data_IF_156305185911
#
_entry.id   IF_156305185911
#
_cell.length_a   1.000
_cell.length_b   1.000
_cell.length_c   1.000
_cell.angle_alpha   90.00
_cell.angle_beta   90.00
_cell.angle_gamma   90.00
#
_symmetry.space_group_name_H-M   'P 1'
#
loop_
_entity.id
_entity.type
_entity.pdbx_description
1 polymer ?
#
# COMPACT_ATOMS: atom_id res chain seq x y z
N UNK A 1 27.41 -80.37 -8.20
CA UNK A 1 27.63 -79.32 -9.58
C UNK A 1 26.22 -78.44 -9.16
N UNK A 2 26.24 -77.07 -9.93
CA UNK A 2 25.71 -76.33 -9.90
C UNK A 2 24.16 -76.22 -8.62
N UNK A 3 24.32 -74.85 -8.25
CA UNK A 3 23.54 -73.67 -7.98
C UNK A 3 22.61 -72.98 -9.01
N UNK A 4 22.10 -72.31 -7.68
CA UNK A 4 20.62 -71.47 -8.50
C UNK A 4 19.25 -71.34 -6.76
N UNK A 5 19.36 -70.40 -6.39
CA UNK A 5 18.16 -69.40 -6.02
C UNK A 5 16.47 -70.01 -6.39
N UNK A 6 15.65 -69.02 -5.17
CA UNK A 6 15.64 -68.03 -4.98
C UNK A 6 14.69 -67.85 -3.80
N UNK A 7 14.93 -66.95 -2.57
CA UNK A 7 14.39 -67.12 -0.97
C UNK A 7 13.21 -65.82 -1.69
N UNK A 8 12.25 -66.13 -1.15
CA UNK A 8 11.17 -65.02 -1.14
C UNK A 8 10.64 -64.52 0.02
N UNK A 9 12.00 -63.57 0.57
CA UNK A 9 10.88 -62.88 2.01
C UNK A 9 10.72 -61.35 1.79
N UNK A 10 9.21 -61.88 1.94
CA UNK A 10 8.45 -60.39 2.48
C UNK A 10 8.81 -59.59 2.89
N UNK A 11 8.75 -58.31 2.37
CA UNK A 11 9.64 -56.92 3.61
C UNK A 11 8.37 -56.13 3.31
N UNK A 12 7.27 -55.97 3.69
CA UNK A 12 6.34 -54.72 3.76
C UNK A 12 6.77 -53.26 4.20
N UNK A 13 7.51 -52.53 3.78
CA UNK A 13 7.68 -51.47 3.84
C UNK A 13 6.82 -50.48 4.26
N UNK A 14 6.16 -50.16 5.40
CA UNK A 14 5.34 -49.37 5.42
C UNK A 14 6.09 -47.58 5.52
N UNK A 15 5.87 -47.32 4.46
CA UNK A 15 6.64 -45.67 4.03
C UNK A 15 5.57 -44.66 4.82
N UNK A 16 5.74 -44.31 5.94
CA UNK A 16 4.69 -43.27 6.84
C UNK A 16 5.12 -42.44 6.56
N UNK A 17 4.89 -41.72 5.29
CA UNK A 17 4.89 -40.19 4.99
C UNK A 17 4.26 -39.33 6.01
N UNK A 18 5.31 -38.57 6.73
CA UNK A 18 4.99 -37.58 7.40
C UNK A 18 4.78 -36.75 6.08
N UNK A 19 3.95 -36.26 5.59
CA UNK A 19 3.19 -35.42 4.71
C UNK A 19 3.32 -33.86 6.25
N UNK A 20 3.82 -33.42 6.41
CA UNK A 20 3.61 -31.96 7.14
C UNK A 20 3.04 -30.97 6.57
N UNK A 21 1.69 -31.10 6.81
CA UNK A 21 1.06 -30.42 6.75
C UNK A 21 1.52 -29.00 6.75
N UNK A 22 2.32 -27.83 6.09
CA UNK A 22 2.84 -26.69 5.64
C UNK A 22 0.96 -25.93 5.96
N UNK A 23 1.04 -25.58 7.58
CA UNK A 23 -0.14 -24.65 8.03
C UNK A 23 0.01 -23.26 7.33
N UNK A 24 -0.40 -23.34 6.12
CA UNK A 24 0.13 -21.78 5.40
C UNK A 24 -0.70 -21.11 6.63
N UNK A 25 0.11 -20.07 7.08
CA UNK A 25 -0.03 -18.90 8.03
C UNK A 25 -1.31 -17.81 7.73
N UNK A 26 -2.36 -17.27 8.48
CA UNK A 26 -3.22 -16.53 7.59
C UNK A 26 -2.28 -15.45 6.98
N UNK A 27 -3.52 -14.89 6.20
CA UNK A 27 -3.14 -14.07 4.91
C UNK A 27 -4.21 -13.34 5.11
N UNK A 28 -4.47 -12.04 5.59
CA UNK A 28 -5.07 -10.94 5.75
C UNK A 28 -5.04 -9.79 4.60
N UNK A 29 -5.85 -9.32 3.89
CA UNK A 29 -5.37 -8.17 2.98
C UNK A 29 -5.85 -6.76 3.99
N UNK A 30 -5.44 -6.25 3.85
CA UNK A 30 -4.78 -4.71 4.70
C UNK A 30 -5.58 -3.52 3.73
N UNK A 31 -6.51 -2.30 3.65
CA UNK A 31 -7.58 -1.87 2.61
C UNK A 31 -8.38 -2.29 2.32
N UNK A 32 -8.77 -4.22 2.53
CA UNK A 32 -10.21 -4.53 2.08
C UNK A 32 -10.97 -3.64 2.20
N UNK A 33 -12.40 -3.50 1.66
CA UNK A 33 -13.44 -2.84 1.96
C UNK A 33 -14.30 -2.97 0.24
N UNK A 34 -15.77 -2.77 0.34
CA UNK A 34 -16.46 -2.84 -0.92
C UNK A 34 -15.58 -1.68 -1.97
N UNK A 35 -15.57 -2.14 -3.41
CA UNK A 35 -14.88 -1.82 -4.05
C UNK A 35 -14.89 -0.42 -4.75
N UNK A 36 -14.09 0.24 -5.07
CA UNK A 36 -14.28 1.83 -5.47
C UNK A 36 -14.16 1.83 -6.93
N UNK A 37 -14.71 3.14 -7.58
CA UNK A 37 -14.26 3.09 -8.64
C UNK A 37 -13.11 4.29 -8.88
N UNK A 38 -12.18 4.46 -9.94
CA UNK A 38 -11.19 5.29 -9.90
C UNK A 38 -11.80 6.46 -10.25
N UNK A 39 -11.61 7.70 -10.11
CA UNK A 39 -11.63 9.01 -10.71
C UNK A 39 -11.60 9.58 -12.27
N UNK A 40 -10.65 8.84 -12.41
CA UNK A 40 -9.88 9.26 -13.84
C UNK A 40 -10.96 7.76 -14.83
N UNK A 41 -11.31 8.42 -15.58
CA UNK A 41 -11.46 9.42 -16.88
C UNK A 41 -12.08 10.35 -16.82
N UNK A 42 -13.31 10.52 -15.89
CA UNK A 42 -14.34 11.46 -16.19
C UNK A 42 -13.88 12.89 -15.46
N UNK A 43 -13.67 12.79 -13.86
CA UNK A 43 -13.17 13.94 -13.29
C UNK A 43 -11.71 13.03 -12.72
N UNK A 44 -11.10 13.47 -13.41
CA UNK A 44 -9.44 12.89 -13.40
C UNK A 44 -8.79 13.89 -12.95
N UNK A 45 -8.65 13.22 -11.06
CA UNK A 45 -7.53 13.41 -10.07
C UNK A 45 -6.48 12.65 -9.89
N UNK A 46 -5.90 13.22 -10.10
CA UNK A 46 -4.45 12.59 -9.50
C UNK A 46 -4.05 13.01 -7.59
N UNK A 47 -3.05 11.81 -6.88
CA UNK A 47 -2.70 12.28 -5.85
C UNK A 47 -1.14 12.48 -6.55
N UNK A 48 -0.42 12.90 -6.42
CA UNK A 48 1.00 13.71 -5.99
C UNK A 48 2.05 14.34 -4.89
N UNK A 49 3.23 13.60 -5.08
CA UNK A 49 4.10 14.06 -4.14
C UNK A 49 3.95 13.68 -2.45
N UNK A 50 3.44 12.57 -2.66
CA UNK A 50 2.93 12.31 -1.08
C UNK A 50 2.79 10.71 -0.51
N UNK A 51 3.08 10.60 0.47
CA UNK A 51 2.75 9.12 1.43
C UNK A 51 1.27 9.19 1.96
N UNK A 52 0.33 8.63 1.90
CA UNK A 52 -0.59 8.87 2.76
C UNK A 52 -1.17 7.58 2.96
N UNK A 53 -2.24 7.03 3.73
CA UNK A 53 -3.06 5.98 4.51
C UNK A 53 -4.26 6.26 4.95
N UNK A 54 -5.28 5.49 4.57
CA UNK A 54 -6.78 5.47 5.46
C UNK A 54 -6.82 5.65 6.60
N UNK A 55 -7.73 6.56 7.49
CA UNK A 55 -7.82 6.24 8.69
C UNK A 55 -8.95 5.32 8.47
N UNK A 56 -9.96 5.54 7.99
CA UNK A 56 -11.31 5.20 8.03
C UNK A 56 -11.68 4.96 5.55
N UNK A 57 -12.69 3.78 5.69
CA UNK A 57 -13.35 3.40 4.67
C UNK A 57 -15.21 2.86 4.95
N UNK A 58 -15.88 3.74 4.75
CA UNK A 58 -16.90 3.44 5.98
C UNK A 58 -16.94 3.25 6.76
N UNK A 59 -17.27 1.85 7.30
CA UNK A 59 -17.66 1.91 8.85
C UNK A 59 -16.31 1.15 8.96
N UNK A 60 -15.37 0.45 8.17
CA UNK A 60 -13.92 0.00 8.55
C UNK A 60 -12.68 1.61 8.80
N UNK A 61 -12.58 0.95 9.90
CA UNK A 61 -11.41 1.93 10.84
C UNK A 61 -9.79 1.17 10.37
N UNK A 62 -9.05 2.50 10.52
CA UNK A 62 -7.35 1.83 10.37
C UNK A 62 -7.33 0.80 9.35
N UNK A 63 -7.83 0.30 8.48
CA UNK A 63 -7.83 -0.67 7.82
C UNK A 63 -6.41 -0.97 7.00
N UNK A 64 -5.50 -0.29 7.22
CA UNK A 64 -3.88 -0.21 6.90
C UNK A 64 -3.03 -0.60 8.08
N UNK A 65 -3.35 -0.79 9.28
CA UNK A 65 -2.93 -0.99 10.59
C UNK A 65 -2.96 -2.43 10.64
N UNK A 66 -1.41 -2.73 11.11
CA UNK A 66 -1.00 -4.05 11.06
C UNK A 66 -1.80 -4.59 12.67
N UNK A 67 -2.27 -5.86 12.52
CA UNK A 67 -2.94 -6.22 13.65
C UNK A 67 -2.01 -7.10 14.33
N UNK A 68 -0.52 -7.50 13.72
CA UNK A 68 0.17 -8.51 15.00
C UNK A 68 1.57 -7.95 13.86
N UNK A 69 2.52 -8.98 14.66
CA UNK A 69 3.73 -9.41 14.09
C UNK A 69 3.77 -10.29 12.44
N UNK A 70 4.24 -9.80 11.94
CA UNK A 70 4.48 -10.57 10.33
C UNK A 70 5.34 -9.96 9.59
N UNK A 71 4.52 -10.21 7.86
CA UNK A 71 5.35 -9.58 7.13
C UNK A 71 4.15 -8.84 5.78
N UNK A 72 4.54 -7.97 5.52
CA UNK A 72 3.96 -7.48 3.85
C UNK A 72 4.89 -8.14 2.39
N UNK A 73 3.75 -9.04 1.84
CA UNK A 73 4.54 -10.06 0.93
C UNK A 73 4.05 -9.22 -0.77
N UNK A 74 2.67 -8.74 -0.92
CA UNK A 74 2.82 -8.26 -1.55
C UNK A 74 1.78 -6.81 -1.47
N UNK A 75 1.46 -5.70 -2.45
CA UNK A 75 0.44 -5.19 -2.34
C UNK A 75 -0.35 -4.86 -3.66
N UNK A 76 -1.33 -4.31 -3.75
CA UNK A 76 -2.32 -4.03 -5.03
C UNK A 76 -2.82 -2.46 -5.15
N UNK A 77 -2.56 -1.89 -6.16
CA UNK A 77 -2.67 -0.80 -6.47
C UNK A 77 -4.13 -1.12 -8.24
N UNK A 78 -4.67 0.00 -7.49
CA UNK A 78 -5.98 0.09 -9.02
C UNK A 78 -6.11 1.94 -9.03
N UNK A 79 -5.47 1.50 -10.29
CA UNK A 79 -5.39 2.73 -11.23
C UNK A 79 -6.56 3.02 -12.13
N UNK A 80 -6.56 4.39 -12.14
CA UNK A 80 -7.85 5.02 -12.83
C UNK A 80 -6.93 5.36 -14.49
N UNK A 81 -7.57 5.35 -15.56
CA UNK A 81 -7.21 5.84 -17.03
C UNK A 81 -7.28 6.79 -17.66
N UNK A 82 -6.31 7.99 -16.58
CA UNK A 82 -6.81 8.96 -17.49
C UNK A 82 -6.08 9.32 -18.72
N UNK A 83 -6.34 10.65 -19.88
CA UNK A 83 -7.07 10.42 -21.15
C UNK A 83 -5.35 10.69 -21.75
N UNK A 84 -4.78 10.71 -23.15
CA UNK A 84 -3.80 11.36 -23.67
C UNK A 84 -3.47 12.36 -23.23
N UNK A 85 -4.14 13.36 -23.21
CA UNK A 85 -3.62 15.00 -22.61
C UNK A 85 -3.83 14.96 -21.32
N UNK A 86 -4.21 14.28 -20.34
CA UNK A 86 -4.47 14.35 -18.75
C UNK A 86 -2.49 13.64 -18.41
N UNK A 87 -2.63 12.56 -19.37
CA UNK A 87 -1.01 11.87 -18.91
C UNK A 87 -0.28 12.82 -19.40
N UNK A 88 0.05 13.57 -20.39
CA UNK A 88 0.97 14.49 -20.92
C UNK A 88 1.58 15.41 -20.28
N UNK A 89 0.34 16.24 -19.52
CA UNK A 89 0.08 17.39 -18.08
C UNK A 89 0.77 16.40 -17.09
N UNK A 90 0.16 15.25 -16.65
CA UNK A 90 0.78 15.43 -15.39
C UNK A 90 2.33 14.56 -15.53
N UNK A 91 2.70 14.12 -16.65
CA UNK A 91 4.11 13.64 -16.99
C UNK A 91 5.08 15.15 -17.40
N UNK A 92 4.53 15.98 -17.94
CA UNK A 92 5.28 17.46 -18.06
C UNK A 92 5.81 17.67 -16.69
N UNK A 93 4.07 18.18 -15.77
CA UNK A 93 4.64 18.31 -14.14
C UNK A 93 5.66 17.56 -13.45
N UNK A 94 4.83 16.24 -13.39
CA UNK A 94 5.32 15.74 -12.04
C UNK A 94 6.66 14.24 -12.53
N UNK A 95 6.84 14.35 -13.69
CA UNK A 95 7.73 13.08 -13.92
C UNK A 95 6.67 11.86 -14.88
N UNK A 96 7.46 10.40 -14.73
CA UNK A 96 7.14 9.46 -15.06
C UNK A 96 6.21 9.09 -13.58
N UNK A 97 4.81 8.37 -14.30
CA UNK A 97 4.04 7.97 -13.15
C UNK A 97 4.80 6.66 -11.72
N UNK A 98 5.01 7.14 -10.85
CA UNK A 98 5.53 6.14 -10.13
C UNK A 98 4.67 5.77 -8.43
N UNK A 99 4.74 4.38 -8.26
CA UNK A 99 4.56 4.45 -6.34
C UNK A 99 4.85 3.54 -6.01
N UNK A 100 4.76 3.60 -4.92
CA UNK A 100 5.71 1.83 -3.95
C UNK A 100 4.33 2.23 -2.51
N UNK A 101 4.82 1.09 -1.80
CA UNK A 101 4.61 0.97 -0.39
C UNK A 101 5.32 1.42 0.86
N UNK A 102 5.14 2.03 1.67
CA UNK A 102 5.73 2.17 2.97
C UNK A 102 4.98 1.75 4.47
N UNK A 103 6.39 1.07 5.22
CA UNK A 103 6.17 1.13 6.56
C UNK A 103 6.16 2.28 6.97
N UNK A 104 5.05 2.82 8.37
CA UNK A 104 5.50 3.58 8.75
C UNK A 104 5.04 3.16 9.74
N UNK A 105 5.80 4.05 10.96
CA UNK A 105 5.69 3.86 12.98
C UNK A 105 5.00 5.04 13.35
N UNK A 106 4.23 5.01 14.07
CA UNK A 106 3.56 6.63 14.90
C UNK A 106 4.78 6.64 16.18
N UNK A 107 5.63 7.55 15.96
CA UNK A 107 5.89 8.12 17.16
C UNK A 107 5.47 8.27 18.16
N UNK A 108 5.26 7.80 19.12
CA UNK A 108 4.92 8.13 20.44
C UNK A 108 4.91 9.78 20.67
N UNK A 109 4.42 10.26 21.56
CA UNK A 109 4.14 11.23 21.86
C UNK A 109 2.91 12.32 21.79
N UNK A 110 2.23 13.13 22.11
CA UNK A 110 1.45 14.33 22.21
C UNK A 110 1.21 14.73 21.12
N UNK A 111 2.20 15.06 20.13
CA UNK A 111 2.61 16.27 19.13
C UNK A 111 1.22 16.25 18.40
N UNK A 112 0.66 17.52 18.28
CA UNK A 112 -0.22 17.61 16.53
C UNK A 112 0.21 18.24 15.70
N UNK A 113 0.20 17.72 14.66
CA UNK A 113 -0.50 16.95 14.03
C UNK A 113 0.69 15.69 14.47
N UNK A 114 0.35 14.28 14.58
CA UNK A 114 0.88 12.76 14.81
C UNK A 114 1.66 12.71 13.55
N UNK A 115 2.82 12.05 13.86
CA UNK A 115 4.45 12.21 13.86
C UNK A 115 4.62 10.38 13.17
N UNK A 116 5.12 10.30 11.71
CA UNK A 116 4.93 8.91 11.31
C UNK A 116 6.78 8.74 11.13
N UNK A 117 7.23 7.43 11.46
CA UNK A 117 9.09 7.25 11.27
C UNK A 117 8.55 6.34 10.05
N UNK A 118 9.10 6.05 9.25
CA UNK A 118 9.38 5.13 7.81
C UNK A 118 10.20 4.39 8.32
N UNK A 119 10.00 3.60 8.59
CA UNK A 119 10.65 1.90 8.64
C UNK A 119 11.25 1.35 7.65
N UNK A 120 10.22 0.83 6.45
CA UNK A 120 10.80 0.09 5.64
C UNK A 120 9.57 0.44 4.06
N UNK A 121 10.23 0.85 2.82
CA UNK A 121 9.71 0.76 1.78
C UNK A 121 9.82 -1.10 0.54
N UNK A 122 8.88 -0.67 -0.16
CA UNK A 122 9.23 -1.98 -1.28
C UNK A 122 9.85 -0.89 -2.85
N UNK A 123 10.47 -1.62 -3.65
CA UNK A 123 11.01 -0.80 -4.70
C UNK A 123 9.71 -0.03 -5.53
N UNK A 124 10.35 1.55 -6.37
CA UNK A 124 8.99 1.62 -6.89
C UNK A 124 9.01 1.07 -8.21
N UNK A 125 7.64 1.43 -8.61
CA UNK A 125 6.84 0.85 -10.03
C UNK A 125 6.50 1.46 -10.76
N UNK A 126 7.17 1.48 -11.94
CA UNK A 126 6.44 2.24 -12.88
C UNK A 126 5.04 1.77 -13.21
N UNK A 127 3.67 3.00 -13.13
CA UNK A 127 2.70 2.86 -13.51
C UNK A 127 2.12 3.21 -14.42
N UNK A 128 3.21 3.59 -15.49
CA UNK A 128 2.56 4.24 -17.04
C UNK A 128 1.64 2.79 -17.91
N UNK A 129 2.34 1.84 -17.83
CA UNK A 129 1.92 1.06 -18.26
C UNK A 129 0.45 -0.18 -18.00
N UNK A 130 0.61 -0.03 -16.87
CA UNK A 130 -0.84 -0.05 -15.78
C UNK A 130 -2.12 0.50 -15.74
N UNK A 131 -2.36 2.05 -16.21
CA UNK A 131 -3.66 2.35 -16.16
C UNK A 131 -4.82 2.02 -16.77
N UNK A 132 -5.54 2.18 -15.97
CA UNK A 132 -6.76 1.10 -16.39
C UNK A 132 -7.37 -0.24 -15.57
N UNK A 133 -6.31 -0.62 -14.83
CA UNK A 133 -6.13 -1.71 -14.22
C UNK A 133 -5.59 -1.75 -13.00
N UNK A 134 -6.34 -2.80 -12.40
CA UNK A 134 -5.78 -3.12 -11.00
C UNK A 134 -4.27 -4.24 -11.17
N UNK A 135 -3.47 -3.95 -10.56
CA UNK A 135 -1.95 -4.83 -10.29
C UNK A 135 -1.42 -5.02 -9.10
N UNK A 136 -1.10 -6.16 -8.91
CA UNK A 136 -0.69 -6.56 -7.52
C UNK A 136 0.90 -6.83 -7.72
N UNK A 137 1.75 -6.34 -7.41
CA UNK A 137 3.31 -6.15 -6.86
C UNK A 137 3.42 -7.60 -5.52
N UNK A 138 3.95 -8.13 -6.47
CA UNK A 138 5.27 -9.55 -5.08
C UNK A 138 5.98 -8.96 -4.66
N UNK A 139 6.55 -8.93 -3.40
CA UNK A 139 7.73 -8.09 -3.26
C UNK A 139 8.67 -9.90 -2.82
N UNK A 140 10.09 -10.15 -3.88
CA UNK A 140 10.70 -10.62 -3.86
C UNK A 140 11.85 -10.65 -2.13
N UNK A 141 11.74 -9.56 -1.73
CA UNK A 141 11.85 -9.71 0.27
C UNK A 141 10.57 -8.74 0.79
N UNK A 142 9.96 -9.72 1.39
CA UNK A 142 8.54 -9.68 2.22
C UNK A 142 9.27 -8.02 3.27
N UNK A 143 8.64 -6.94 3.56
CA UNK A 143 8.94 -5.76 4.40
C UNK A 143 7.98 -6.44 6.06
N UNK A 144 8.88 -6.77 6.69
CA UNK A 144 8.61 -7.53 8.48
C UNK A 144 7.91 -6.03 8.92
N UNK A 145 7.09 -6.13 9.29
CA UNK A 145 6.05 -5.48 10.48
C UNK A 145 5.92 -5.94 11.66
N UNK A 146 5.72 -4.70 12.61
CA UNK A 146 5.15 -5.10 14.16
C UNK A 146 3.95 -4.65 14.00
N UNK A 147 2.89 -5.25 15.04
CA UNK A 147 1.89 -4.17 15.85
C UNK A 147 1.77 -2.81 15.79
N UNK A 148 0.48 -2.37 15.10
CA UNK A 148 0.87 -1.11 15.69
C UNK A 148 1.09 -0.26 13.87
N UNK A 149 2.37 -1.13 12.89
CA UNK A 149 2.67 -0.24 12.23
C UNK A 149 1.73 -0.15 10.93
N UNK A 150 1.86 0.57 10.20
CA UNK A 150 1.27 0.90 8.81
C UNK A 150 1.80 1.12 7.68
N UNK A 151 1.21 0.16 6.76
CA UNK A 151 1.00 -0.02 5.38
C UNK A 151 0.78 1.77 4.92
N UNK A 152 1.35 2.49 4.34
CA UNK A 152 1.06 3.76 3.67
C UNK A 152 1.21 2.99 2.17
N UNK A 153 0.98 4.17 1.14
CA UNK A 153 0.88 4.74 -0.13
C UNK A 153 1.74 5.54 -0.41
N UNK A 154 3.22 5.39 -0.67
CA UNK A 154 3.71 6.41 -0.88
C UNK A 154 4.06 6.84 -2.56
N UNK A 155 3.68 8.25 -3.16
CA UNK A 155 4.10 8.37 -4.37
C UNK A 155 4.51 9.50 -4.53
N UNK A 156 5.84 9.35 -5.06
CA UNK A 156 7.04 10.17 -5.68
C UNK A 156 6.74 11.48 -6.56
N UNK A 157 5.75 10.51 -7.53
CA UNK A 157 6.00 11.72 -8.61
C UNK A 157 4.05 12.01 -8.84
N UNK A 158 3.52 11.10 -9.26
CA UNK A 158 1.79 10.95 -9.16
C UNK A 158 1.14 9.54 -9.58
N UNK A 159 0.39 9.33 -9.41
CA UNK A 159 -0.66 8.47 -9.25
C UNK A 159 -2.54 8.08 -9.73
N UNK A 160 -2.76 7.91 -10.54
CA UNK A 160 -4.60 8.01 -10.57
C UNK A 160 -4.99 6.89 -9.75
N UNK A 161 -4.89 6.79 -8.79
CA UNK A 161 -5.05 5.78 -7.68
C UNK A 161 -5.82 6.15 -7.05
N UNK A 162 -6.70 7.03 -7.11
CA UNK A 162 -7.92 7.84 -6.05
C UNK A 162 -9.17 7.72 -6.82
N UNK A 163 -10.35 7.92 -5.78
CA UNK A 163 -11.53 7.59 -5.84
C UNK A 163 -12.11 8.81 -5.17
N UNK A 164 -12.80 10.01 -5.44
CA UNK A 164 -13.35 11.00 -4.80
C UNK A 164 -14.83 10.77 -4.82
N UNK A 165 -16.00 11.79 -4.35
CA UNK A 165 -17.14 11.31 -3.95
C UNK A 165 -17.41 10.34 -2.86
N UNK A 166 -16.82 9.52 -2.54
CA UNK A 166 -17.02 8.95 -1.35
C UNK A 166 -18.09 9.57 0.21
N UNK A 167 -18.65 8.56 0.55
CA UNK A 167 -19.31 9.24 2.13
C UNK A 167 -18.43 9.68 3.14
N UNK A 168 -18.99 10.63 3.80
CA UNK A 168 -18.07 11.57 4.59
C UNK A 168 -17.07 10.66 5.78
N UNK A 169 -17.33 9.21 6.12
CA UNK A 169 -16.99 8.53 6.56
C UNK A 169 -15.99 7.48 6.49
N UNK A 170 -15.38 8.37 4.95
CA UNK A 170 -14.27 7.40 4.38
C UNK A 170 -13.16 8.72 4.26
N UNK A 171 -12.15 8.47 4.97
CA UNK A 171 -11.14 9.53 5.53
C UNK A 171 -9.38 8.82 5.07
N UNK A 172 -8.95 9.89 4.84
CA UNK A 172 -7.38 9.82 4.90
C UNK A 172 -6.26 10.63 5.08
N UNK A 173 -5.15 10.16 5.40
CA UNK A 173 -4.39 11.27 6.20
C UNK A 173 -2.92 11.27 5.21
N UNK A 174 -2.59 12.27 5.39
CA UNK A 174 -1.06 12.58 4.30
C UNK A 174 -0.03 13.22 4.80
N UNK A 175 1.34 13.12 4.54
CA UNK A 175 2.36 13.74 4.90
C UNK A 175 3.21 15.02 4.42
N UNK A 176 1.52 15.82 4.88
CA UNK A 176 1.82 17.69 4.80
C UNK A 176 1.70 17.92 5.58
N UNK A 177 2.31 18.97 5.96
CA UNK A 177 2.08 19.63 7.53
C UNK A 177 0.75 20.20 7.69
N UNK A 178 0.26 20.65 8.57
CA UNK A 178 -0.86 21.24 9.13
C UNK A 178 -1.34 22.72 8.14
N UNK A 179 -0.25 22.95 8.02
CA UNK A 179 -0.23 24.93 8.06
C UNK A 179 -0.21 24.95 6.23
N UNK A 180 -1.11 25.61 5.41
CA UNK A 180 -1.04 26.13 4.02
C UNK A 180 0.63 26.69 3.86
N UNK A 181 1.00 27.73 4.42
CA UNK A 181 2.52 28.24 4.13
C UNK A 181 3.70 27.50 4.17
N UNK A 182 3.26 26.33 4.27
CA UNK A 182 4.77 25.04 4.32
C UNK A 182 4.64 24.13 3.63
N UNK A 183 3.38 23.85 2.96
CA UNK A 183 2.89 23.02 1.89
C UNK A 183 1.92 21.74 2.86
N UNK A 184 1.16 22.53 3.38
CA UNK A 184 0.12 22.01 4.32
C UNK A 184 -1.42 21.63 3.55
N UNK A 185 -2.33 21.74 4.26
CA UNK A 185 -3.87 21.27 3.87
C UNK A 185 -4.58 22.57 3.27
N UNK A 186 -4.49 22.88 1.75
CA UNK A 186 -5.40 23.72 1.03
C UNK A 186 -4.23 24.43 0.72
N UNK A 187 -4.17 25.54 -0.75
CA UNK A 187 -4.24 27.07 -0.40
C UNK A 187 -5.48 27.45 -1.55
N UNK A 188 -5.95 26.49 -2.69
CA UNK A 188 -7.12 27.32 -3.39
C UNK A 188 -8.34 26.25 -3.98
N UNK A 189 -9.01 26.41 -4.20
CA UNK A 189 -10.17 25.72 -4.57
C UNK A 189 -10.83 24.22 -4.09
N UNK A 190 -10.14 24.13 -2.80
CA UNK A 190 -10.50 22.33 -1.96
C UNK A 190 -9.27 21.67 -2.28
N UNK A 191 -8.48 21.97 -3.23
CA UNK A 191 -7.46 21.44 -3.71
C UNK A 191 -6.18 21.01 -2.96
N UNK A 192 -5.32 19.63 -2.68
CA UNK A 192 -4.00 20.12 -2.01
C UNK A 192 -3.42 20.93 -2.69
N UNK A 193 -2.16 21.44 -2.00
CA UNK A 193 -0.91 22.04 -3.05
C UNK A 193 0.23 20.99 -3.00
N UNK A 194 0.23 20.52 -4.03
CA UNK A 194 0.63 19.42 -4.55
C UNK A 194 2.13 19.79 -4.60
N UNK A 195 2.39 21.25 -5.54
CA UNK A 195 3.70 21.42 -5.55
C UNK A 195 4.34 21.50 -4.46
N UNK A 196 4.28 21.99 -2.98
CA UNK A 196 4.63 21.63 -1.96
C UNK A 196 4.79 20.18 -1.02
N UNK A 197 3.99 19.26 -2.04
CA UNK A 197 3.83 17.79 -1.70
C UNK A 197 5.30 17.17 -1.34
N UNK A 198 5.35 16.68 0.04
CA UNK A 198 7.08 16.07 0.21
C UNK A 198 6.70 14.32 0.44
N UNK A 199 6.63 13.79 -0.21
CA UNK A 199 6.57 12.26 -0.08
C UNK A 199 7.37 11.57 0.79
N UNK A 200 7.60 11.02 1.98
CA UNK A 200 8.23 10.46 2.73
C UNK A 200 8.99 9.19 2.33
N UNK A 201 10.26 9.76 1.60
CA UNK A 201 11.01 8.62 0.92
C UNK A 201 11.87 8.26 1.69
N UNK A 202 12.98 8.95 2.50
CA UNK A 202 14.47 8.64 3.52
C UNK A 202 13.44 7.90 4.72
N UNK A 203 14.41 6.49 4.65
CA UNK A 203 14.25 5.33 5.48
C UNK A 203 14.78 5.73 6.27
N UNK A 204 13.91 6.13 7.83
CA UNK A 204 14.46 6.34 9.11
C UNK A 204 14.26 7.88 9.72
N UNK A 205 13.42 8.61 8.02
CA UNK A 205 13.27 9.85 8.25
C UNK A 205 11.84 9.99 9.23
N UNK A 206 11.44 11.23 10.15
CA UNK A 206 10.30 11.27 10.56
C UNK A 206 9.44 12.29 10.29
N UNK A 207 7.99 12.34 9.81
CA UNK A 207 7.41 13.45 8.95
C UNK A 207 5.66 13.42 9.86
N UNK A 208 5.70 14.52 10.14
CA UNK A 208 4.51 15.08 10.11
C UNK A 208 3.24 14.63 9.13
N UNK A 209 2.26 14.38 9.95
CA UNK A 209 1.02 13.95 8.69
C UNK A 209 -0.63 14.66 9.42
N UNK A 210 -0.35 16.08 8.36
CA UNK A 210 -1.51 16.69 8.84
C UNK A 210 -2.27 16.86 8.12
N UNK A 211 -2.56 17.12 7.21
CA UNK A 211 -3.94 16.96 6.09
C UNK A 211 -4.90 15.05 6.71
N UNK A 212 -5.76 15.76 6.59
CA UNK A 212 -7.19 14.76 6.40
C UNK A 212 -8.08 14.91 5.73
N UNK A 213 -8.07 14.65 4.64
CA UNK A 213 -9.32 14.41 3.64
C UNK A 213 -10.17 13.70 3.58
N UNK A 214 -11.66 14.13 3.61
CA UNK A 214 -12.67 13.54 3.80
C UNK A 214 -13.35 13.06 2.48
N UNK A 215 -14.45 12.14 2.62
CA UNK A 215 -15.28 12.06 0.72
C UNK A 215 -14.26 10.87 0.02
N UNK A 216 -13.15 10.84 0.40
CA UNK A 216 -11.72 10.40 -0.74
C UNK A 216 -11.07 8.76 -0.35
N UNK A 217 -10.98 8.09 -1.13
CA UNK A 217 -10.16 6.98 -1.35
C UNK A 217 -8.72 6.90 -2.00
N UNK A 218 -7.44 6.49 -1.33
CA UNK A 218 -6.64 5.52 -2.18
C UNK A 218 -6.74 4.18 -2.38
N UNK A 219 -7.18 3.66 -3.55
CA UNK A 219 -7.15 2.97 -4.13
C UNK A 219 -5.77 1.97 -3.84
N UNK A 220 -5.38 1.68 -2.80
CA UNK A 220 -4.36 0.26 -2.71
C UNK A 220 -4.72 -0.89 -1.80
N UNK A 221 -4.04 -2.02 -1.64
CA UNK A 221 -4.24 -2.67 -0.61
C UNK A 221 -2.88 -3.48 -0.27
N UNK A 222 -2.69 -3.99 0.70
CA UNK A 222 -1.32 -4.70 0.96
C UNK A 222 -1.54 -6.29 1.99
N UNK A 223 -1.05 -7.78 1.33
CA UNK A 223 -1.32 -8.88 1.90
C UNK A 223 0.03 -8.53 3.18
N UNK A 224 -0.77 -8.93 4.03
CA UNK A 224 -0.08 -9.10 5.21
C UNK A 224 -0.48 -10.85 5.18
N UNK A 225 1.12 -11.10 5.43
CA UNK A 225 0.92 -12.82 6.70
C UNK A 225 1.54 -12.97 7.98
N UNK A 226 0.80 -13.39 9.17
CA UNK A 226 1.22 -13.34 10.40
C UNK A 226 2.21 -14.02 10.78
N UNK A 227 3.53 -13.73 11.46
CA UNK A 227 4.53 -14.52 11.71
C UNK A 227 4.36 -15.51 13.02
#
# INVERSE_FOLDING_TARGET
>A
MSRLLAAALAAAAAVALCASLASAAPTLILGAAKPAKASCPQNCLVEARVTGFQRSIGQVRDPFVVPEGGEIVAWSIKLGKPRKPDRRAFNREFGASVARIGILRQVKGKKSPPRYKLLRQSPAEDLGPLFGSTTTFSLTTPLPVGRKDIVALTIPSWAPAFSVGQGGATRWTASRRSTEKRGGCTTEGGFANVEAGSPQQKKGSRRPYGCTYDSARLLYSATFVAG
#
